data_IF_289090573255
#
_entry.id   IF_289090573255
#
_cell.length_a   1.000
_cell.length_b   1.000
_cell.length_c   1.000
_cell.angle_alpha   90.00
_cell.angle_beta   90.00
_cell.angle_gamma   90.00
#
_symmetry.space_group_name_H-M   'P 1'
#
loop_
_entity.id
_entity.type
_entity.pdbx_description
1 polymer ?
#
# COMPACT_ATOMS: atom_id res chain seq x y z
N UNK A 1 -30.42 50.35 -7.27
CA UNK A 1 -29.75 50.83 -8.20
C UNK A 1 -28.52 51.07 -7.48
N UNK A 2 -27.15 50.29 -7.91
CA UNK A 2 -26.11 50.72 -7.58
C UNK A 2 -25.61 49.78 -5.86
N UNK A 3 -24.88 48.55 -6.62
CA UNK A 3 -23.91 48.04 -6.93
C UNK A 3 -22.58 48.28 -6.09
N UNK A 4 -22.20 47.40 -4.72
CA UNK A 4 -21.03 47.32 -3.89
C UNK A 4 -20.50 46.24 -4.15
N UNK A 5 -19.35 46.03 -4.46
CA UNK A 5 -18.67 44.55 -4.66
C UNK A 5 -18.05 44.00 -3.39
N UNK A 6 -18.39 42.87 -3.57
CA UNK A 6 -17.00 41.97 -2.35
C UNK A 6 -17.42 40.51 -3.29
N UNK A 7 -16.59 40.57 -4.25
CA UNK A 7 -16.35 38.88 -4.35
C UNK A 7 -15.93 38.12 -3.12
N UNK A 8 -16.43 37.55 -2.57
CA UNK A 8 -16.20 36.54 -1.74
C UNK A 8 -16.06 35.08 -1.86
N UNK A 9 -15.00 35.10 -2.56
CA UNK A 9 -15.25 33.82 -3.87
C UNK A 9 -13.54 32.79 -3.13
N UNK A 10 -14.16 31.88 -2.89
CA UNK A 10 -12.47 30.84 -2.65
C UNK A 10 -11.80 30.79 -1.34
N UNK A 11 -12.40 29.77 -0.42
CA UNK A 11 -11.86 28.67 0.45
C UNK A 11 -10.57 28.23 0.63
N UNK A 12 -10.05 28.49 0.85
CA UNK A 12 -8.52 27.10 0.54
C UNK A 12 -8.63 25.89 1.27
N UNK A 13 -9.39 24.85 0.72
CA UNK A 13 -9.66 23.52 1.29
C UNK A 13 -8.84 22.85 0.65
N UNK A 14 -7.64 22.19 1.03
CA UNK A 14 -6.68 21.18 0.13
C UNK A 14 -6.95 20.01 0.79
N UNK A 15 -7.14 18.60 -0.74
CA UNK A 15 -6.89 17.38 -0.34
C UNK A 15 -5.28 16.96 -0.93
N UNK A 16 -4.89 16.33 0.23
CA UNK A 16 -3.39 15.97 0.52
C UNK A 16 -3.59 14.16 0.03
N UNK A 17 -2.31 13.80 -0.41
CA UNK A 17 -1.82 12.44 -0.73
C UNK A 17 -0.51 11.84 -0.30
N UNK A 18 -0.51 11.12 0.66
CA UNK A 18 0.68 10.63 1.36
C UNK A 18 0.26 9.22 1.57
N UNK A 19 1.52 8.69 1.45
CA UNK A 19 1.92 7.44 2.13
C UNK A 19 1.78 7.44 3.82
N UNK A 20 1.92 5.86 4.56
CA UNK A 20 1.88 5.63 5.73
C UNK A 20 2.52 4.25 5.99
N UNK A 21 3.72 4.59 6.77
CA UNK A 21 4.22 3.00 6.77
C UNK A 21 4.28 2.56 8.87
N UNK A 22 3.27 2.18 9.01
CA UNK A 22 3.11 0.89 10.19
C UNK A 22 3.02 2.58 11.57
N UNK A 23 2.06 3.40 11.35
CA UNK A 23 2.40 4.66 12.47
C UNK A 23 0.58 4.01 13.16
N UNK A 24 0.83 4.31 14.39
CA UNK A 24 -0.83 4.25 15.65
C UNK A 24 -1.17 5.35 15.38
N UNK A 25 -1.05 6.82 14.74
CA UNK A 25 -1.69 7.63 14.69
C UNK A 25 -1.22 8.68 13.53
N UNK A 26 -1.10 8.21 11.92
CA UNK A 26 -0.74 9.39 10.87
C UNK A 26 -1.14 10.56 11.01
N UNK A 27 -2.30 11.15 11.87
CA UNK A 27 -2.96 12.27 11.82
C UNK A 27 -2.52 13.10 12.76
N UNK A 28 -2.03 12.66 13.90
CA UNK A 28 -1.19 13.78 14.71
C UNK A 28 -0.18 14.31 14.43
N UNK A 29 1.07 13.71 13.50
CA UNK A 29 1.77 14.30 13.07
C UNK A 29 1.76 15.44 12.11
N UNK A 30 0.38 14.61 11.04
CA UNK A 30 0.12 15.66 10.41
C UNK A 30 -0.40 16.96 10.88
N UNK A 31 -1.16 17.22 11.93
CA UNK A 31 -1.32 17.95 12.65
C UNK A 31 -0.80 18.98 13.12
N UNK A 32 0.53 18.39 14.04
CA UNK A 32 1.42 18.56 14.61
C UNK A 32 2.15 19.76 13.52
N UNK A 33 2.84 19.22 12.34
CA UNK A 33 3.27 19.90 11.30
C UNK A 33 2.82 20.99 10.72
N UNK A 34 1.44 20.57 10.24
CA UNK A 34 0.46 21.89 10.11
C UNK A 34 0.44 22.91 10.90
N UNK A 35 0.51 22.83 12.43
CA UNK A 35 0.57 23.80 13.47
C UNK A 35 1.80 24.34 13.32
N UNK A 36 3.06 23.87 13.09
CA UNK A 36 4.10 24.52 12.54
C UNK A 36 3.96 25.87 11.62
N UNK A 37 3.40 25.43 10.52
CA UNK A 37 2.84 26.31 9.56
C UNK A 37 2.45 27.70 9.91
N UNK A 38 2.09 28.09 10.90
CA UNK A 38 1.52 29.01 11.79
C UNK A 38 0.46 29.84 10.97
N UNK A 39 -0.69 28.77 10.93
CA UNK A 39 -2.23 29.31 10.36
C UNK A 39 -2.77 30.21 11.49
N UNK A 40 -3.61 30.82 10.89
CA UNK A 40 -4.70 31.73 12.08
C UNK A 40 -5.21 30.81 12.85
N UNK A 41 -6.08 29.81 12.78
CA UNK A 41 -6.34 28.95 13.28
C UNK A 41 -6.26 27.27 13.83
N UNK A 42 -6.37 26.63 14.45
CA UNK A 42 -6.28 25.20 14.62
C UNK A 42 -6.58 24.55 13.47
N UNK A 43 -5.68 23.66 13.00
CA UNK A 43 -6.47 22.61 11.35
C UNK A 43 -6.52 21.60 11.93
N UNK A 44 -7.57 20.81 11.38
CA UNK A 44 -8.69 19.61 10.96
C UNK A 44 -8.17 18.77 10.26
N UNK A 45 -7.84 17.66 9.60
CA UNK A 45 -7.66 16.88 9.37
C UNK A 45 -8.91 15.49 9.22
N UNK A 46 -9.19 15.70 7.46
CA UNK A 46 -10.22 14.51 7.42
C UNK A 46 -9.95 13.86 6.73
N UNK A 47 -8.89 12.51 6.96
CA UNK A 47 -8.75 11.31 5.78
C UNK A 47 -9.86 10.79 5.64
N UNK A 48 -9.36 10.08 4.23
CA UNK A 48 -10.67 8.97 3.58
C UNK A 48 -10.65 7.62 3.59
N UNK A 49 -9.88 7.53 4.43
CA UNK A 49 -9.51 5.81 5.38
C UNK A 49 -8.49 5.79 6.36
N UNK A 50 -9.64 5.53 7.07
CA UNK A 50 -8.72 4.84 8.45
C UNK A 50 -7.92 3.39 8.53
N UNK A 51 -6.56 3.26 8.37
CA UNK A 51 -5.94 2.27 8.45
C UNK A 51 -5.41 1.93 10.01
N UNK A 52 -5.45 0.37 9.43
CA UNK A 52 -5.61 -0.61 11.16
C UNK A 52 -3.29 -0.14 11.52
N UNK A 53 -3.52 -0.30 12.73
CA UNK A 53 -1.43 -0.18 13.35
C UNK A 53 -1.08 -1.35 12.55
N UNK A 54 -0.17 -1.02 11.96
CA UNK A 54 0.52 -1.84 11.26
C UNK A 54 0.43 -2.41 9.90
N UNK A 55 -0.96 -1.36 9.12
CA UNK A 55 -1.14 -1.34 7.73
C UNK A 55 -0.51 -0.08 7.04
N UNK A 56 -0.30 -0.28 5.71
CA UNK A 56 0.14 0.81 4.90
C UNK A 56 -0.39 1.27 4.19
N UNK A 57 0.22 2.55 3.69
CA UNK A 57 -0.82 3.75 2.73
C UNK A 57 0.38 4.04 1.31
N UNK A 58 0.10 3.58 0.11
CA UNK A 58 0.84 4.02 -0.90
C UNK A 58 0.28 5.39 -1.23
N UNK A 59 -0.95 5.53 -1.25
CA UNK A 59 -1.50 6.73 -1.45
C UNK A 59 -2.73 7.07 -0.48
N UNK A 60 -2.97 7.32 0.43
CA UNK A 60 -4.17 7.52 1.26
C UNK A 60 -4.30 9.22 1.38
N UNK A 61 -5.35 9.67 1.57
CA UNK A 61 -6.16 10.82 0.93
C UNK A 61 -6.81 11.68 2.61
N UNK A 62 -5.99 13.06 2.17
CA UNK A 62 -6.73 13.79 3.54
C UNK A 62 -7.09 14.71 3.44
N UNK A 63 -8.08 15.50 3.79
CA UNK A 63 -8.76 17.19 3.22
C UNK A 63 -8.28 18.15 4.64
N UNK A 64 -7.81 19.34 4.72
CA UNK A 64 -7.69 20.55 5.95
C UNK A 64 -8.32 21.73 4.86
N UNK A 65 -9.02 22.39 5.83
CA UNK A 65 -8.73 23.85 5.93
C UNK A 65 -7.35 24.80 6.27
N UNK A 66 -6.56 25.78 5.45
CA UNK A 66 -6.12 26.26 6.62
C UNK A 66 -6.07 27.89 5.71
N UNK A 67 -6.16 28.71 6.89
CA UNK A 67 -6.11 30.18 6.69
C UNK A 67 -4.51 30.59 6.79
N UNK A 68 -3.72 31.26 6.52
CA UNK A 68 -2.57 32.11 6.74
C UNK A 68 -3.01 33.57 7.68
N UNK A 69 -1.91 33.89 8.22
CA UNK A 69 -2.11 35.34 9.06
C UNK A 69 -2.23 36.24 7.84
N UNK A 70 -3.11 37.66 8.33
CA UNK A 70 -3.77 38.63 7.41
C UNK A 70 -2.00 38.94 6.92
N UNK A 71 -2.39 39.32 5.58
CA UNK A 71 -1.52 40.11 5.17
C UNK A 71 -0.11 39.20 4.09
N UNK A 72 -1.09 37.70 4.42
CA UNK A 72 -0.35 36.22 3.87
C UNK A 72 -0.32 36.13 2.25
N UNK A 73 -0.26 36.06 1.15
CA UNK A 73 -0.79 35.31 0.34
C UNK A 73 -1.25 33.63 0.94
N UNK A 74 -2.06 33.40 -0.08
CA UNK A 74 -2.59 31.67 0.15
C UNK A 74 -1.54 31.19 -0.07
N UNK A 75 -1.28 29.48 0.81
CA UNK A 75 -0.26 28.69 -0.10
C UNK A 75 -0.99 27.96 -1.50
N UNK A 76 0.11 28.34 -2.56
CA UNK A 76 -0.47 26.94 -3.54
C UNK A 76 0.20 25.49 -3.08
N UNK A 77 -0.61 24.50 -3.80
CA UNK A 77 -0.47 23.43 -3.65
C UNK A 77 1.40 22.70 -3.09
N UNK A 78 1.53 23.23 -4.07
CA UNK A 78 3.03 22.83 -3.96
C UNK A 78 3.85 23.23 -2.18
N UNK A 79 3.79 24.84 -2.67
CA UNK A 79 4.24 25.35 -0.72
C UNK A 79 3.68 24.88 0.67
N UNK A 80 2.34 24.13 0.48
CA UNK A 80 1.22 23.49 1.21
C UNK A 80 2.53 22.13 1.55
N UNK A 81 2.70 21.09 0.17
CA UNK A 81 3.47 19.95 0.57
C UNK A 81 4.77 20.30 1.02
N UNK A 82 5.34 21.01 0.20
CA UNK A 82 7.05 21.53 0.52
C UNK A 82 6.92 21.61 2.41
N UNK A 83 6.10 22.82 2.90
CA UNK A 83 5.82 22.88 4.29
C UNK A 83 5.74 22.16 5.21
N UNK A 84 4.70 21.38 5.05
CA UNK A 84 4.08 20.17 5.84
C UNK A 84 5.61 19.11 5.85
N UNK A 85 6.10 18.90 4.53
CA UNK A 85 7.22 17.50 4.20
C UNK A 85 8.55 18.30 5.35
N UNK A 86 8.73 19.36 4.92
CA UNK A 86 10.20 20.28 5.79
C UNK A 86 9.84 19.60 7.79
N UNK A 87 8.36 19.86 7.94
CA UNK A 87 8.25 19.28 9.34
C UNK A 87 7.78 18.08 9.47
N UNK A 88 7.49 17.66 8.44
CA UNK A 88 7.59 15.78 8.81
C UNK A 88 8.68 15.10 8.41
N UNK A 89 9.77 15.26 8.18
CA UNK A 89 11.24 14.79 8.01
C UNK A 89 11.20 13.63 9.24
N UNK A 90 11.18 13.90 10.66
CA UNK A 90 11.28 12.47 11.33
C UNK A 90 10.64 11.75 11.20
N UNK A 91 9.18 11.84 10.57
CA UNK A 91 7.92 10.89 10.48
C UNK A 91 8.16 10.06 9.45
N UNK A 92 7.39 8.82 8.98
CA UNK A 92 7.37 7.90 8.04
C UNK A 92 6.20 8.20 7.38
N UNK A 93 6.25 9.46 6.95
CA UNK A 93 5.33 10.10 6.06
C UNK A 93 5.51 11.34 4.96
N UNK A 94 5.33 11.53 4.27
CA UNK A 94 5.50 12.08 3.05
C UNK A 94 3.84 12.83 2.72
N UNK A 95 4.11 13.74 2.25
CA UNK A 95 3.11 14.44 1.39
C UNK A 95 3.32 14.44 -0.52
N UNK A 96 2.68 13.34 -1.31
CA UNK A 96 3.05 13.43 -2.26
C UNK A 96 2.63 14.97 -3.00
N UNK A 97 1.49 15.05 -2.90
CA UNK A 97 0.90 16.22 -3.58
C UNK A 97 -0.08 17.03 -2.76
N UNK A 98 -0.43 18.50 -3.08
CA UNK A 98 -1.78 19.15 -2.86
C UNK A 98 -2.39 19.99 -3.36
N UNK A 99 -3.86 19.87 -3.18
CA UNK A 99 -4.30 20.70 -4.48
C UNK A 99 -5.63 21.55 -3.71
N UNK A 100 -6.06 22.46 -4.21
CA UNK A 100 -7.22 22.82 -3.94
C UNK A 100 -8.10 22.55 -4.03
N UNK A 101 -9.74 22.52 -3.45
CA UNK A 101 -10.91 21.75 -3.87
C UNK A 101 -11.97 22.45 -3.03
N UNK A 102 -13.09 22.04 -3.75
CA UNK A 102 -14.61 22.97 -3.43
C UNK A 102 -14.43 23.00 -1.65
N UNK A 103 -15.34 23.81 -0.76
CA UNK A 103 -15.98 24.29 0.46
C UNK A 103 -16.02 22.64 0.64
N UNK A 104 -17.61 22.15 -0.55
CA UNK A 104 -17.97 21.17 -0.09
C UNK A 104 -17.22 19.91 -0.46
N UNK A 105 -16.31 19.70 -0.48
CA UNK A 105 -15.38 18.47 -0.96
C UNK A 105 -15.34 18.27 0.46
N UNK A 106 -15.42 16.56 0.23
CA UNK A 106 -15.02 15.96 1.97
C UNK A 106 -14.10 14.26 1.59
N UNK A 107 -12.75 14.43 2.25
CA UNK A 107 -11.75 13.17 1.87
C UNK A 107 -12.52 11.57 1.57
N UNK A 108 -13.36 11.74 3.16
CA UNK A 108 -14.34 10.37 2.85
C UNK A 108 -15.02 10.25 2.13
N UNK A 109 -16.23 11.10 1.83
CA UNK A 109 -17.61 11.34 1.79
C UNK A 109 -17.33 10.67 -0.12
N UNK A 110 -16.64 11.83 -0.39
CA UNK A 110 -16.46 11.93 -1.92
C UNK A 110 -15.91 10.78 -2.81
N UNK A 111 -14.98 10.35 -1.77
CA UNK A 111 -14.62 9.06 -2.43
C UNK A 111 -15.57 8.63 -3.26
N UNK A 112 -15.02 7.92 -4.89
CA UNK A 112 -15.79 7.12 -5.30
C UNK A 112 -15.57 5.23 -5.17
N UNK A 113 -14.20 5.41 -4.97
CA UNK A 113 -13.81 3.99 -4.69
C UNK A 113 -12.48 4.05 -3.70
N UNK A 114 -11.71 3.15 -3.23
CA UNK A 114 -10.54 2.76 -2.60
C UNK A 114 -10.25 1.82 -3.25
N UNK A 115 -9.07 1.34 -3.80
CA UNK A 115 -8.66 0.09 -3.84
C UNK A 115 -7.46 -0.21 -3.08
N UNK A 116 -7.45 -1.44 -2.29
CA UNK A 116 -6.25 -2.08 -1.21
C UNK A 116 -5.36 -3.09 -2.12
N UNK A 117 -4.31 -3.33 -2.20
CA UNK A 117 -3.54 -4.37 -2.31
C UNK A 117 -2.96 -5.21 -1.28
N UNK A 118 -2.72 -6.36 -1.33
CA UNK A 118 -2.48 -7.57 -0.27
C UNK A 118 -1.07 -8.06 -0.88
N UNK A 119 0.21 -7.87 -0.41
CA UNK A 119 1.26 -8.82 -0.86
C UNK A 119 1.06 -10.43 -0.02
N UNK A 120 1.28 -10.95 -0.78
CA UNK A 120 1.92 -12.42 -0.62
C UNK A 120 3.71 -12.64 -0.64
N UNK A 121 3.94 -13.44 -0.17
CA UNK A 121 5.14 -13.82 -0.38
C UNK A 121 5.17 -15.48 -0.06
N UNK A 122 5.39 -16.00 -1.62
CA UNK A 122 5.07 -17.80 -1.90
C UNK A 122 6.71 -18.35 -1.78
N UNK A 123 6.54 -19.44 -1.47
CA UNK A 123 7.79 -20.44 -1.70
C UNK A 123 8.60 -20.17 -0.42
N UNK A 124 8.48 -19.50 0.35
CA UNK A 124 8.86 -19.81 1.89
C UNK A 124 8.37 -20.77 2.94
N UNK A 125 8.82 -21.34 3.35
CA UNK A 125 8.49 -22.45 4.40
C UNK A 125 8.03 -22.13 5.81
N UNK A 126 8.83 -21.40 6.31
CA UNK A 126 9.53 -20.63 7.53
C UNK A 126 9.10 -19.11 7.54
N UNK A 127 8.50 -18.20 8.28
CA UNK A 127 9.01 -16.81 8.36
C UNK A 127 10.40 -16.29 9.24
N UNK A 128 11.27 -16.95 8.99
CA UNK A 128 13.03 -16.46 9.11
C UNK A 128 13.60 -16.39 7.58
N UNK A 129 12.90 -17.23 6.82
CA UNK A 129 13.05 -17.15 5.41
C UNK A 129 12.87 -15.45 4.75
N UNK A 130 12.06 -14.76 4.89
CA UNK A 130 11.73 -13.94 4.80
C UNK A 130 12.75 -12.84 4.89
N UNK A 131 12.87 -12.50 3.40
CA UNK A 131 14.08 -11.25 3.35
C UNK A 131 13.66 -10.49 4.16
N UNK A 132 15.20 -10.05 5.20
CA UNK A 132 14.79 -8.62 6.20
C UNK A 132 13.85 -7.60 5.65
N UNK A 133 13.95 -7.34 4.55
CA UNK A 133 13.69 -5.47 3.95
C UNK A 133 12.18 -6.36 3.55
N UNK A 134 11.65 -7.07 3.57
CA UNK A 134 10.45 -7.74 3.07
C UNK A 134 9.54 -8.13 4.27
N UNK A 135 9.81 -8.06 5.30
CA UNK A 135 9.18 -8.89 6.81
C UNK A 135 7.82 -8.19 7.01
N UNK A 136 7.87 -6.83 6.98
CA UNK A 136 6.96 -5.57 7.14
C UNK A 136 6.51 -5.14 6.18
N UNK A 137 6.52 -5.79 5.17
CA UNK A 137 5.94 -5.42 3.22
C UNK A 137 4.83 -6.55 2.63
N UNK A 138 5.23 -7.81 3.65
CA UNK A 138 4.39 -8.95 2.89
C UNK A 138 4.00 -9.90 4.28
N UNK A 139 3.43 -10.70 3.53
CA UNK A 139 2.66 -11.82 4.52
C UNK A 139 3.49 -12.99 3.67
N UNK A 140 3.86 -13.86 4.93
CA UNK A 140 4.45 -15.51 3.75
C UNK A 140 3.05 -16.15 5.12
N UNK A 141 2.56 -16.46 4.26
CA UNK A 141 1.71 -17.48 4.76
C UNK A 141 2.57 -18.81 5.07
N UNK A 142 2.31 -19.40 6.64
CA UNK A 142 2.80 -20.93 6.65
C UNK A 142 2.57 -22.31 6.13
N UNK A 143 2.88 -23.27 5.77
CA UNK A 143 2.37 -24.50 5.21
C UNK A 143 2.41 -24.74 4.16
N UNK A 144 3.49 -23.99 3.15
CA UNK A 144 4.27 -23.94 1.43
C UNK A 144 3.18 -23.24 0.50
N UNK A 145 3.16 -23.91 -0.49
CA UNK A 145 2.51 -23.28 -1.48
C UNK A 145 1.00 -23.53 -1.54
N UNK A 146 -0.07 -22.10 -1.98
CA UNK A 146 -0.99 -22.08 -1.97
C UNK A 146 -1.79 -22.35 -3.28
N UNK A 147 -2.83 -23.00 -3.21
CA UNK A 147 -3.90 -23.31 -4.52
C UNK A 147 -4.37 -22.24 -4.85
N UNK A 148 -3.91 -21.35 -6.03
CA UNK A 148 -4.16 -20.21 -6.44
C UNK A 148 -5.52 -20.72 -7.09
N UNK A 149 -5.65 -21.47 -7.89
CA UNK A 149 -6.93 -21.28 -8.69
C UNK A 149 -8.10 -21.83 -7.68
N UNK A 150 -7.79 -22.36 -6.74
CA UNK A 150 -9.00 -22.47 -5.72
C UNK A 150 -9.45 -20.96 -4.67
N UNK A 151 -8.12 -20.95 -4.37
CA UNK A 151 -8.50 -19.03 -4.29
C UNK A 151 -8.83 -17.89 -5.48
N UNK A 152 -9.09 -18.44 -6.45
CA UNK A 152 -9.68 -17.13 -7.89
C UNK A 152 -10.90 -17.94 -7.43
N UNK A 153 -11.46 -19.05 -7.70
CA UNK A 153 -12.88 -19.60 -7.71
C UNK A 153 -13.64 -19.04 -6.34
N UNK A 154 -12.92 -19.12 -5.00
CA UNK A 154 -13.44 -18.50 -3.94
C UNK A 154 -13.74 -16.91 -4.26
N UNK A 155 -12.77 -16.44 -4.60
CA UNK A 155 -12.93 -15.04 -4.99
C UNK A 155 -13.77 -14.61 -5.77
N UNK A 156 -14.69 -15.45 -6.42
CA UNK A 156 -15.67 -15.34 -7.09
C UNK A 156 -17.24 -14.70 -6.51
N UNK A 157 -16.85 -16.48 -5.87
CA UNK A 157 -18.10 -15.77 -4.73
C UNK A 157 -18.08 -13.90 -3.89
N UNK A 158 -17.40 -13.05 -3.60
CA UNK A 158 -17.30 -11.81 -3.50
C UNK A 158 -17.12 -10.55 -3.94
N UNK A 159 -17.55 -10.94 -4.83
CA UNK A 159 -17.55 -10.13 -5.77
C UNK A 159 -19.23 -9.95 -5.98
N UNK A 160 -19.56 -8.56 -6.30
CA UNK A 160 -20.31 -7.59 -6.31
C UNK A 160 -21.46 -7.72 -4.81
N UNK A 161 -22.57 -7.31 -4.74
CA UNK A 161 -23.39 -6.83 -3.04
C UNK A 161 -23.57 -7.58 -2.72
N UNK A 162 -22.77 -7.79 -1.59
CA UNK A 162 -23.32 -8.78 -0.19
C UNK A 162 -23.20 -8.15 1.22
N UNK A 163 -23.82 -8.93 1.94
CA UNK A 163 -23.94 -8.56 3.66
C UNK A 163 -22.37 -9.26 3.64
N UNK A 164 -21.75 -8.42 4.41
CA UNK A 164 -20.45 -8.59 4.99
C UNK A 164 -20.03 -8.36 6.25
N UNK A 165 -21.27 -9.43 7.22
CA UNK A 165 -20.83 -8.99 8.30
C UNK A 165 -20.14 -9.95 9.04
N UNK A 166 -20.36 -11.46 8.38
CA UNK A 166 -19.18 -12.35 8.73
C UNK A 166 -17.66 -11.76 8.66
N UNK A 167 -17.26 -11.05 7.50
CA UNK A 167 -16.18 -10.85 6.75
C UNK A 167 -15.69 -9.50 8.01
N UNK A 168 -16.46 -8.83 9.34
CA UNK A 168 -16.66 -7.77 9.84
C UNK A 168 -15.94 -7.89 11.08
N UNK A 169 -14.85 -7.48 11.93
CA UNK A 169 -14.51 -7.29 12.91
C UNK A 169 -15.23 -6.30 13.49
N UNK A 170 -15.14 -6.73 15.20
CA UNK A 170 -16.30 -6.17 16.26
C UNK A 170 -15.71 -4.68 16.77
N UNK A 171 -16.81 -3.55 16.57
CA UNK A 171 -15.80 -2.43 16.99
C UNK A 171 -16.94 -1.68 17.57
N UNK A 172 -17.22 -0.29 18.07
CA UNK A 172 -17.81 0.40 19.13
C UNK A 172 -18.92 0.96 17.51
N UNK A 173 -17.61 1.19 17.00
CA UNK A 173 -18.80 1.95 15.54
C UNK A 173 -19.06 1.04 14.33
N UNK A 174 -19.09 -0.33 14.65
CA UNK A 174 -19.35 -0.95 13.56
C UNK A 174 -21.11 -1.27 13.56
N UNK A 175 -21.78 -1.16 14.97
CA UNK A 175 -23.15 -1.27 15.07
C UNK A 175 -24.14 0.13 14.04
N UNK A 176 -23.54 0.80 14.26
CA UNK A 176 -23.89 2.07 13.34
C UNK A 176 -23.76 2.04 11.34
N UNK A 177 -22.87 0.67 11.01
CA UNK A 177 -22.60 0.90 9.97
C UNK A 177 -23.37 -0.35 8.83
N UNK A 178 -24.33 0.18 8.02
CA UNK A 178 -24.68 -0.86 6.92
C UNK A 178 -23.65 -2.35 6.85
N UNK A 179 -23.80 -3.00 6.77
CA UNK A 179 -22.95 -4.57 6.31
C UNK A 179 -22.83 -4.77 4.85
N UNK A 180 -23.58 -4.02 4.46
CA UNK A 180 -23.93 -4.75 2.88
C UNK A 180 -22.72 -3.66 2.13
N UNK A 181 -21.72 -4.06 1.29
CA UNK A 181 -20.60 -3.47 0.81
C UNK A 181 -21.30 -3.95 -0.97
N UNK A 182 -20.45 -3.67 -2.06
CA UNK A 182 -20.69 -3.82 -3.35
C UNK A 182 -18.89 -4.10 -3.25
N UNK A 183 -18.24 -5.23 -3.55
CA UNK A 183 -17.45 -5.17 -4.26
C UNK A 183 -17.10 -5.35 -5.40
N UNK A 184 -16.14 -4.43 -6.43
CA UNK A 184 -16.30 -3.72 -7.79
C UNK A 184 -15.03 -4.53 -8.47
N UNK A 185 -14.26 -4.55 -7.67
CA UNK A 185 -12.60 -5.53 -7.99
C UNK A 185 -11.97 -6.47 -6.79
N UNK A 186 -11.81 -7.93 -7.43
CA UNK A 186 -10.82 -8.64 -6.44
C UNK A 186 -10.23 -9.54 -7.72
N UNK A 187 -9.01 -9.68 -7.52
CA UNK A 187 -8.30 -10.26 -8.50
C UNK A 187 -6.70 -10.93 -7.74
N UNK A 188 -6.27 -12.14 -7.96
CA UNK A 188 -4.96 -12.72 -7.47
C UNK A 188 -4.17 -12.66 -9.00
N UNK A 189 -3.20 -12.03 -8.72
CA UNK A 189 -1.92 -12.24 -9.66
C UNK A 189 -0.93 -12.00 -8.98
N UNK A 190 0.18 -12.97 -9.89
CA UNK A 190 1.53 -12.48 -9.54
C UNK A 190 2.24 -11.07 -9.60
N UNK A 191 3.17 -10.49 -8.67
CA UNK A 191 3.12 -9.60 -8.01
C UNK A 191 4.74 -9.08 -8.61
N UNK A 192 5.28 -7.89 -9.06
CA UNK A 192 6.38 -7.51 -8.90
C UNK A 192 7.58 -7.78 -8.12
N UNK A 193 8.37 -8.06 -8.92
CA UNK A 193 10.30 -8.16 -7.71
C UNK A 193 10.72 -9.40 -7.87
N UNK A 194 11.75 -9.77 -7.25
CA UNK A 194 12.88 -10.83 -7.07
C UNK A 194 12.26 -12.35 -6.86
N UNK A 195 11.53 -11.73 -5.95
CA UNK A 195 10.46 -13.05 -4.97
C UNK A 195 9.68 -13.36 -5.86
N UNK A 196 8.73 -14.52 -5.24
CA UNK A 196 7.40 -15.27 -5.53
C UNK A 196 6.36 -14.62 -4.82
N UNK A 197 6.31 -13.06 -4.95
CA UNK A 197 5.32 -12.30 -4.62
C UNK A 197 3.73 -12.53 -5.38
N UNK A 198 2.56 -12.69 -4.61
CA UNK A 198 1.63 -12.64 -5.36
C UNK A 198 1.07 -11.55 -4.45
N UNK A 199 -0.05 -10.90 -5.40
CA UNK A 199 -0.92 -9.50 -4.90
C UNK A 199 -2.52 -9.77 -5.13
N UNK A 200 -3.22 -9.83 -4.30
CA UNK A 200 -4.44 -9.88 -3.71
C UNK A 200 -5.08 -8.49 -3.49
N UNK A 201 -5.43 -7.97 -5.30
CA UNK A 201 -6.37 -6.63 -5.86
C UNK A 201 -7.99 -6.80 -5.27
N UNK A 202 -8.06 -5.87 -4.47
CA UNK A 202 -9.80 -5.31 -3.53
C UNK A 202 -10.22 -4.11 -3.96
N UNK A 203 -10.89 -3.51 -4.78
CA UNK A 203 -11.72 -1.94 -5.11
C UNK A 203 -13.24 -2.27 -4.36
N UNK A 204 -13.48 -1.34 -3.95
CA UNK A 204 -14.63 -1.12 -3.49
C UNK A 204 -14.90 0.24 -3.17
N UNK A 205 -16.58 0.82 -3.25
CA UNK A 205 -16.61 2.18 -2.62
C UNK A 205 -15.85 2.47 -1.41
N UNK A 206 -16.26 2.00 -0.20
CA UNK A 206 -15.80 1.39 0.94
C UNK A 206 -15.92 -0.03 1.29
N UNK A 207 -15.28 -0.10 2.61
CA UNK A 207 -14.85 -1.04 3.14
C UNK A 207 -15.28 -1.14 4.82
N UNK A 208 -15.91 -2.52 5.36
CA UNK A 208 -16.12 -2.61 6.72
C UNK A 208 -14.78 -2.40 7.75
N UNK A 209 -14.84 -2.65 9.19
CA UNK A 209 -13.67 -2.63 9.86
C UNK A 209 -13.10 -4.08 9.66
N UNK A 210 -11.41 -4.05 9.35
CA UNK A 210 -11.05 -4.95 8.88
C UNK A 210 -11.43 -6.31 7.69
N UNK A 211 -12.19 -5.50 6.92
CA UNK A 211 -12.94 -6.37 5.88
C UNK A 211 -11.90 -7.02 4.84
N UNK A 212 -11.71 -6.29 4.60
CA UNK A 212 -9.99 -6.61 3.63
C UNK A 212 -9.08 -7.62 4.33
N UNK A 213 -9.06 -7.42 5.23
CA UNK A 213 -7.46 -8.40 5.49
C UNK A 213 -8.65 -10.08 6.40
N UNK A 214 -10.02 -9.83 6.56
CA UNK A 214 -10.73 -10.89 6.90
C UNK A 214 -10.79 -11.67 5.37
N UNK A 215 -11.26 -11.09 4.39
CA UNK A 215 -11.21 -12.01 3.13
C UNK A 215 -9.95 -11.84 2.76
N UNK A 216 -8.88 -11.75 2.33
CA UNK A 216 -7.70 -12.07 2.13
C UNK A 216 -7.32 -13.11 3.38
N UNK A 217 -7.50 -13.49 4.75
CA UNK A 217 -7.58 -14.62 5.31
C UNK A 217 -8.10 -15.42 5.39
N UNK A 218 -8.86 -15.57 4.60
CA UNK A 218 -10.35 -16.49 3.88
C UNK A 218 -9.59 -17.01 3.04
N UNK A 219 -9.22 -16.68 1.90
CA UNK A 219 -8.76 -16.63 0.58
C UNK A 219 -7.66 -17.69 0.65
N UNK A 220 -6.71 -17.23 1.43
CA UNK A 220 -5.61 -17.78 1.90
C UNK A 220 -5.54 -19.29 2.39
N UNK A 221 -6.76 -19.13 3.48
CA UNK A 221 -7.53 -20.64 3.94
C UNK A 221 -7.70 -21.59 2.97
N UNK A 222 -8.81 -21.39 2.13
CA UNK A 222 -8.67 -21.41 0.89
C UNK A 222 -7.62 -22.38 -0.20
N UNK A 223 -6.99 -21.49 -0.05
CA UNK A 223 -5.38 -22.08 -0.64
C UNK A 223 -4.32 -22.92 -0.15
N UNK A 224 -4.83 -23.06 1.56
CA UNK A 224 -4.34 -23.80 2.22
C UNK A 224 -4.75 -25.25 2.66
N UNK A 225 -5.95 -25.24 1.21
CA UNK A 225 -7.29 -26.46 1.69
C UNK A 225 -7.75 -26.89 3.29
N UNK A 226 -7.54 -25.57 3.89
CA UNK A 226 -8.37 -25.45 5.12
C UNK A 226 -10.02 -25.36 4.91
N UNK A 227 -9.88 -24.02 4.12
CA UNK A 227 -11.50 -23.89 3.30
C UNK A 227 -11.90 -24.50 2.26
N UNK A 228 -12.86 -24.81 1.84
CA UNK A 228 -13.24 -25.07 0.40
C UNK A 228 -13.78 -23.79 0.10
N UNK A 229 -13.59 -23.66 -1.35
CA UNK A 229 -14.19 -22.46 -2.25
C UNK A 229 -15.82 -22.03 -1.73
N UNK A 230 -16.33 -23.11 -1.57
CA UNK A 230 -17.99 -22.92 -1.72
C UNK A 230 -17.83 -22.47 0.07
N UNK A 231 -17.51 -22.64 0.99
CA UNK A 231 -17.45 -22.50 2.52
C UNK A 231 -17.44 -20.56 2.59
N UNK A 232 -16.70 -20.25 1.59
CA UNK A 232 -16.34 -18.57 1.54
C UNK A 232 -18.20 -18.03 1.13
N UNK A 233 -19.62 -18.40 0.45
CA UNK A 233 -20.72 -18.35 0.43
C UNK A 233 -21.04 -18.50 1.28
N UNK A 234 -20.91 -19.85 1.93
CA UNK A 234 -21.54 -20.06 3.73
C UNK A 234 -21.36 -18.78 4.53
N UNK A 235 -19.90 -18.57 4.50
CA UNK A 235 -19.84 -17.56 5.28
C UNK A 235 -20.12 -15.88 4.90
N UNK A 236 -20.64 -15.80 3.79
CA UNK A 236 -21.57 -14.74 3.69
C UNK A 236 -22.83 -14.74 4.04
N UNK A 237 -23.31 -15.96 4.06
CA UNK A 237 -24.96 -16.42 4.27
C UNK A 237 -25.11 -16.34 5.80
N UNK A 238 -23.97 -16.52 6.43
CA UNK A 238 -24.11 -16.76 8.15
C UNK A 238 -24.58 -15.40 8.59
N UNK A 239 -23.86 -14.09 7.59
CA UNK A 239 -23.70 -12.69 8.39
C UNK A 239 -24.25 -12.40 9.87
N UNK A 240 -22.47 -13.12 10.28
CA UNK A 240 -22.48 -13.02 11.88
C UNK A 240 -21.21 -12.84 11.97
N UNK A 241 -20.59 -11.68 12.57
CA UNK A 241 -18.75 -11.19 12.50
C UNK A 241 -18.38 -12.22 13.96
N UNK A 242 -19.43 -13.10 14.38
CA UNK A 242 -18.38 -14.15 15.15
C UNK A 242 -18.05 -15.47 14.72
N UNK A 243 -18.79 -15.26 13.09
CA UNK A 243 -18.76 -16.88 12.46
C UNK A 243 -17.26 -16.95 11.91
N UNK A 244 -16.83 -15.71 11.81
CA UNK A 244 -15.25 -15.78 10.96
C UNK A 244 -14.64 -16.75 11.46
N UNK A 245 -13.63 -17.60 10.93
CA UNK A 245 -13.35 -18.63 11.37
C UNK A 245 -11.97 -17.73 11.97
N UNK A 246 -11.45 -18.33 13.51
CA UNK A 246 -11.02 -18.34 14.33
C UNK A 246 -9.30 -18.33 13.95
N UNK A 247 -8.21 -17.12 14.05
CA UNK A 247 -7.05 -17.47 13.35
C UNK A 247 -6.84 -17.24 12.07
N UNK A 248 -7.82 -16.86 11.15
CA UNK A 248 -7.70 -16.74 9.25
C UNK A 248 -7.26 -15.27 9.22
N UNK A 249 -7.57 -14.53 10.01
CA UNK A 249 -7.52 -13.02 9.63
C UNK A 249 -6.01 -12.48 9.29
N UNK A 250 -6.16 -12.03 7.90
CA UNK A 250 -4.48 -11.79 7.39
C UNK A 250 -4.18 -11.02 8.85
N UNK A 251 -2.34 -11.14 8.81
CA UNK A 251 -2.00 -9.76 9.31
C UNK A 251 -1.89 -8.91 8.76
N UNK A 252 -1.85 -7.48 9.10
CA UNK A 252 -1.92 -6.33 8.96
C UNK A 252 -0.72 -5.56 7.78
N UNK A 253 0.51 -6.16 8.48
CA UNK A 253 1.84 -5.72 7.40
C UNK A 253 2.09 -6.11 5.66
N UNK A 254 1.43 -6.97 5.14
CA UNK A 254 0.63 -7.58 4.04
C UNK A 254 0.01 -6.47 3.09
N UNK A 255 -0.66 -5.41 4.03
CA UNK A 255 -1.91 -4.67 3.71
C UNK A 255 -1.79 -3.20 2.89
N UNK A 256 -1.62 -2.59 1.63
CA UNK A 256 -1.59 -1.43 1.51
C UNK A 256 -2.71 -0.73 0.77
N UNK A 257 -3.12 0.70 1.28
CA UNK A 257 -3.86 1.40 0.79
C UNK A 257 -3.50 1.97 -0.45
N UNK A 258 -3.61 1.42 -1.95
CA UNK A 258 -2.88 1.78 -3.06
C UNK A 258 -3.58 3.04 -3.55
N UNK A 259 -4.77 2.99 -3.40
CA UNK A 259 -5.26 4.51 -4.44
C UNK A 259 -6.90 5.03 -3.64
N UNK A 260 -6.79 5.88 -3.46
CA UNK A 260 -8.21 6.14 -3.67
C UNK A 260 -8.75 7.54 -4.33
N UNK A 261 -10.13 7.05 -5.38
CA UNK A 261 -10.08 7.57 -6.77
C UNK A 261 -11.54 8.60 -6.14
N UNK A 262 -11.11 9.99 -6.80
CA UNK A 262 -12.80 10.90 -6.85
C UNK A 262 -12.97 11.25 -8.01
N UNK A 263 -14.60 11.81 -8.14
CA UNK A 263 -14.68 12.51 -9.41
C UNK A 263 -13.97 13.87 -9.82
N UNK A 264 -13.59 13.93 -11.08
CA UNK A 264 -13.68 15.25 -11.36
C UNK A 264 -15.11 16.44 -11.33
N UNK A 265 -14.87 17.30 -10.97
CA UNK A 265 -15.74 18.64 -10.92
C UNK A 265 -15.67 18.91 -12.14
N UNK A 266 -16.76 19.01 -13.77
CA UNK A 266 -16.25 19.58 -14.46
C UNK A 266 -15.86 18.87 -15.96
N UNK A 267 -15.79 17.40 -15.72
CA UNK A 267 -15.80 16.07 -17.08
C UNK A 267 -15.48 15.13 -16.75
N UNK A 268 -15.56 14.10 -17.49
CA UNK A 268 -15.75 12.84 -17.28
C UNK A 268 -14.43 12.07 -16.52
N UNK A 269 -14.15 12.97 -16.06
CA UNK A 269 -12.59 11.76 -15.50
C UNK A 269 -12.59 11.42 -14.05
N UNK A 270 -11.68 10.57 -14.06
CA UNK A 270 -11.39 10.32 -12.27
C UNK A 270 -9.74 10.42 -11.85
N UNK A 271 -10.35 11.56 -11.02
CA UNK A 271 -8.85 11.64 -9.87
C UNK A 271 -8.45 10.67 -9.09
N UNK A 272 -7.54 9.78 -9.07
CA UNK A 272 -7.05 8.83 -8.60
C UNK A 272 -5.15 8.98 -8.58
N UNK A 273 -4.44 10.03 -7.52
CA UNK A 273 -3.39 9.69 -6.98
C UNK A 273 -2.95 8.50 -7.19
N UNK A 274 -2.82 7.38 -8.01
CA UNK A 274 -2.32 6.02 -8.13
C UNK A 274 -0.87 6.18 -8.04
N UNK A 275 0.02 5.56 -6.95
CA UNK A 275 1.68 5.27 -7.26
C UNK A 275 1.67 4.54 -8.41
N UNK A 276 2.06 4.65 -9.82
CA UNK A 276 2.16 4.24 -11.08
C UNK A 276 3.15 3.20 -10.23
N UNK A 277 3.00 1.99 -11.22
CA UNK A 277 3.77 0.59 -10.60
C UNK A 277 5.34 0.58 -10.64
N UNK A 278 5.84 1.27 -11.35
CA UNK A 278 7.03 1.46 -11.60
C UNK A 278 7.80 1.82 -10.21
N UNK A 279 6.84 2.01 -9.14
CA UNK A 279 7.80 2.30 -7.81
C UNK A 279 8.67 1.26 -6.98
N UNK A 280 7.67 0.12 -7.79
CA UNK A 280 8.16 -1.23 -6.94
C UNK A 280 9.18 -2.04 -7.55
N UNK A 281 9.43 -1.93 -8.78
CA UNK A 281 11.07 -2.36 -9.62
C UNK A 281 11.83 -1.65 -10.05
N UNK A 282 12.93 -1.25 -9.81
CA UNK A 282 13.77 -0.85 -10.30
C UNK A 282 15.30 -0.51 -10.02
N UNK A 283 16.28 -1.46 -9.63
CA UNK A 283 17.55 -1.09 -9.14
C UNK A 283 18.30 -0.38 -10.58
N UNK A 284 18.60 1.01 -10.26
CA UNK A 284 18.73 2.20 -11.46
C UNK A 284 19.76 0.65 -12.31
N UNK A 285 19.08 0.91 -13.40
CA UNK A 285 20.18 0.94 -14.91
C UNK A 285 20.35 2.12 -15.45
N UNK A 286 22.02 2.83 -14.67
CA UNK A 286 22.34 3.92 -15.58
C UNK A 286 22.25 4.03 -17.12
N UNK A 287 20.89 4.56 -18.04
CA UNK A 287 20.96 4.62 -19.00
C UNK A 287 21.94 5.34 -19.40
N UNK A 288 23.12 5.54 -20.60
CA UNK A 288 23.78 6.32 -21.08
C UNK A 288 22.95 6.84 -21.82
N UNK A 289 22.75 8.75 -21.51
CA UNK A 289 21.95 9.53 -22.80
C UNK A 289 22.49 9.69 -23.61
N UNK A 290 21.76 9.02 -25.01
CA UNK A 290 21.68 9.87 -25.84
C UNK A 290 21.50 11.56 -25.92
N UNK A 291 22.77 12.02 -26.18
CA UNK A 291 22.72 13.39 -26.38
C UNK A 291 23.03 13.76 -28.18
N UNK A 292 22.01 14.95 -27.94
CA UNK A 292 21.62 15.36 -29.47
C UNK A 292 22.96 15.79 -30.83
N UNK A 293 22.45 15.10 -31.96
CA UNK A 293 23.56 15.75 -32.94
C UNK A 293 24.42 17.55 -33.15
N UNK A 294 25.45 17.19 -32.70
CA UNK A 294 25.81 19.11 -32.98
C UNK A 294 27.19 18.84 -33.91
N UNK A 295 27.81 18.32 -34.74
CA UNK A 295 28.82 18.47 -35.52
C UNK A 295 29.76 18.86 -35.36
N UNK A 296 30.83 18.34 -35.33
CA UNK A 296 32.17 18.66 -35.98
C UNK A 296 33.40 17.61 -36.60
N UNK A 297 33.43 17.73 -37.63
CA UNK A 297 34.04 16.58 -38.31
C UNK A 297 35.74 17.19 -38.00
N UNK A 298 36.66 15.38 -37.89
CA UNK A 298 38.00 15.65 -38.20
C UNK A 298 38.82 14.47 -38.79
N UNK A 299 39.09 14.15 -39.37
CA UNK A 299 39.70 12.64 -40.60
C UNK A 299 40.46 11.89 -40.11
N UNK A 300 40.62 10.90 -40.46
CA UNK A 300 41.71 10.02 -40.84
C UNK A 300 42.23 9.25 -40.18
N UNK A 301 43.27 7.84 -40.22
CA UNK A 301 44.35 7.38 -40.01
C UNK A 301 44.01 6.76 -38.82
N UNK A 302 44.30 5.41 -38.97
CA UNK A 302 45.34 4.27 -39.40
C UNK A 302 45.86 2.81 -38.50
N UNK A 303 45.77 1.60 -38.99
CA UNK A 303 46.67 0.84 -38.72
C UNK A 303 46.68 -0.36 -37.62
N UNK A 304 46.43 -1.26 -37.78
CA UNK A 304 47.54 -2.31 -37.62
C UNK A 304 47.24 -3.09 -35.79
N UNK A 305 46.90 -4.16 -35.22
CA UNK A 305 47.35 -5.27 -35.68
C UNK A 305 47.29 -6.28 -34.46
N UNK A 306 47.63 -7.32 -35.12
CA UNK A 306 47.86 -8.71 -34.07
C UNK A 306 46.91 -9.02 -32.39
N UNK A 307 46.60 -9.83 -32.25
CA UNK A 307 46.89 -10.98 -32.65
C UNK A 307 46.44 -12.40 -31.79
N UNK A 308 46.05 -13.19 -31.69
CA UNK A 308 45.19 -14.72 -31.82
C UNK A 308 45.87 -15.14 -30.47
N UNK A 309 45.59 -16.59 -29.90
CA UNK A 309 45.43 -17.71 -29.34
C UNK A 309 44.79 -17.87 -28.36
N UNK A 310 43.84 -18.66 -28.31
CA UNK A 310 44.14 -20.35 -28.09
C UNK A 310 43.90 -20.68 -26.75
N UNK A 311 42.65 -21.47 -26.49
CA UNK A 311 42.53 -22.76 -25.84
C UNK A 311 43.28 -22.87 -24.28
N UNK A 312 42.12 -23.54 -23.46
CA UNK A 312 42.90 -24.81 -22.29
C UNK A 312 42.28 -25.06 -21.48
N UNK A 313 41.12 -25.75 -21.12
CA UNK A 313 41.52 -26.51 -19.99
C UNK A 313 40.42 -26.63 -19.00
N UNK A 314 40.10 -27.67 -18.30
CA UNK A 314 39.35 -27.97 -17.08
C UNK A 314 40.03 -28.54 -16.32
N UNK A 315 39.34 -28.08 -14.21
CA UNK A 315 40.01 -29.59 -14.10
C UNK A 315 38.72 -29.95 -13.03
N UNK A 316 38.34 -30.75 -12.54
CA UNK A 316 37.61 -30.73 -11.20
C UNK A 316 38.43 -31.78 -10.31
N UNK A 317 38.05 -32.25 -9.22
CA UNK A 317 38.22 -32.95 -8.60
C UNK A 317 37.26 -32.95 -7.08
N UNK A 318 37.08 -34.86 -6.71
CA UNK A 318 36.22 -34.65 -5.77
C UNK A 318 36.03 -34.62 -3.86
N UNK A 319 35.14 -35.20 -3.42
CA UNK A 319 34.78 -35.32 -2.13
C UNK A 319 35.89 -36.29 -1.63
N UNK A 320 35.82 -36.41 -0.54
CA UNK A 320 36.07 -37.19 0.95
C UNK A 320 35.93 -36.64 1.95
N UNK A 321 35.47 -36.96 3.44
CA UNK A 321 34.87 -38.46 4.11
C UNK A 321 35.75 -37.93 5.66
N UNK A 322 35.25 -37.91 6.27
CA UNK A 322 35.74 -38.08 7.82
C UNK A 322 34.40 -37.65 8.88
N UNK A 323 34.04 -38.95 9.54
CA UNK A 323 33.74 -39.48 10.93
C UNK A 323 34.20 -38.51 12.45
N UNK A 324 33.21 -38.69 13.03
CA UNK A 324 33.26 -38.65 14.90
C UNK A 324 32.88 -37.81 15.38
N UNK A 325 31.23 -38.07 15.94
CA UNK A 325 31.15 -38.58 17.16
C UNK A 325 31.44 -37.87 18.26
N UNK A 326 30.43 -37.26 19.16
CA UNK A 326 30.25 -37.06 20.83
C UNK A 326 30.73 -35.65 21.50
N UNK A 327 29.65 -35.10 22.70
CA UNK A 327 30.21 -34.56 23.49
C UNK A 327 28.89 -33.30 23.88
N UNK A 328 28.11 -33.97 25.01
CA UNK A 328 27.00 -33.06 25.26
C UNK A 328 27.12 -32.89 27.27
N UNK A 329 27.07 -31.46 27.09
CA UNK A 329 26.76 -30.48 28.14
C UNK A 329 25.82 -29.86 28.27
N UNK A 330 24.87 -29.42 29.16
CA UNK A 330 24.81 -29.73 30.53
C UNK A 330 23.52 -28.10 31.42
N UNK A 331 22.65 -29.05 31.20
CA UNK A 331 21.71 -27.94 31.87
C UNK A 331 22.33 -27.39 33.30
N UNK A 332 21.64 -26.13 33.69
CA UNK A 332 21.77 -25.61 35.05
C UNK A 332 20.13 -24.29 34.81
N UNK A 333 19.36 -25.40 36.27
CA UNK A 333 18.77 -24.40 36.71
C UNK A 333 19.40 -23.19 37.57
N UNK A 334 18.61 -21.99 37.63
CA UNK A 334 19.05 -20.56 38.94
C UNK A 334 17.41 -20.65 39.55
N UNK A 335 16.86 -21.23 40.54
CA UNK A 335 16.05 -20.58 41.12
C UNK A 335 16.22 -19.71 42.35
N UNK A 336 15.76 -18.52 42.59
CA UNK A 336 16.20 -17.32 43.76
C UNK A 336 14.90 -16.84 43.55
#
# INVERSE_FOLDING_TARGET
WMLCEAQKSVTGKFLLYFPVFLLPCPLCFLQRAAGKLRPSSPIKFHISSRTDTGVHALANAAHLDIHRAPGKPDFTGHQLAHGLNHHLRPEPIRILSAQRVPSTFHARFSARSRTYLYRLLLGTEHHSQVPVFERDLCWAPPGGPLDIPAMRTAAQFLLGTHDFSTFRSLSSEAAAQSPVRTLQELQIQPGPGKFEFWEVKIKSRSFLYRQVRRIVGALVAVGQGRLSPGHIQELLELKDPRAFPPNAMAPPSGLFLKCVEYSQEGGTGVWGFGVQERVWGTARKVGKGSGGSGGFGYSQEGGTGFGDLGTGKSLGYSQEGGTGIWGGWGTARNGG
#
